data_IF_465094976035
#
_entry.id   IF_465094976035
#
_cell.length_a   1.000
_cell.length_b   1.000
_cell.length_c   1.000
_cell.angle_alpha   90.00
_cell.angle_beta   90.00
_cell.angle_gamma   90.00
#
_symmetry.space_group_name_H-M   'P 1'
#
loop_
_entity.id
_entity.type
_entity.pdbx_description
1 polymer ?
#
# COMPACT_ATOMS: atom_id res chain seq x y z
N UNK A 1 -6.91 8.62 -7.64
CA UNK A 1 -7.09 7.57 -6.96
C UNK A 1 -5.74 6.34 -7.19
N UNK A 2 -4.93 6.55 -6.15
CA UNK A 2 -3.72 5.64 -6.38
C UNK A 2 -3.56 4.48 -5.36
N UNK A 3 -2.79 3.60 -6.21
CA UNK A 3 -2.69 2.30 -5.98
C UNK A 3 -1.63 2.10 -5.18
N UNK A 4 -1.38 0.88 -4.56
CA UNK A 4 -0.68 0.57 -3.82
C UNK A 4 -0.63 -0.83 -3.61
N UNK A 5 0.81 -1.64 -3.92
CA UNK A 5 0.92 -3.10 -3.24
C UNK A 5 2.68 -3.28 -3.05
N UNK A 6 2.27 -4.50 -2.67
CA UNK A 6 3.82 -5.20 -1.99
C UNK A 6 3.76 -5.86 -3.37
N UNK A 7 5.63 -6.11 -4.19
CA UNK A 7 5.80 -7.17 -4.79
C UNK A 7 5.88 -8.60 -4.57
N UNK A 8 6.08 -8.59 -3.50
CA UNK A 8 6.61 -9.81 -2.47
C UNK A 8 7.80 -9.64 -1.53
N UNK A 9 8.37 -10.87 -1.25
CA UNK A 9 9.53 -10.53 -0.62
C UNK A 9 10.54 -11.73 -1.55
N UNK A 10 11.80 -10.16 -1.01
CA UNK A 10 13.14 -10.66 -2.72
C UNK A 10 14.27 -11.01 -1.75
N UNK A 11 14.95 -11.34 -1.58
CA UNK A 11 16.30 -11.75 -1.14
C UNK A 11 17.36 -11.31 -1.59
N UNK A 12 18.05 -10.15 -1.03
CA UNK A 12 19.17 -9.89 -1.51
C UNK A 12 20.39 -10.67 -1.23
N UNK A 13 21.33 -10.03 -1.80
CA UNK A 13 22.88 -10.74 -2.22
C UNK A 13 23.58 -10.64 -0.72
N UNK A 14 23.10 -9.90 -0.17
CA UNK A 14 23.75 -10.15 1.58
C UNK A 14 23.03 -10.93 2.17
N UNK A 15 21.53 -11.50 1.76
CA UNK A 15 20.93 -12.70 2.58
C UNK A 15 19.90 -12.26 3.45
N UNK A 16 19.49 -10.58 3.40
CA UNK A 16 18.11 -10.49 3.98
C UNK A 16 16.65 -10.21 3.25
N UNK A 17 16.34 -10.11 3.47
CA UNK A 17 14.77 -9.74 2.83
C UNK A 17 14.57 -8.21 3.19
N UNK A 18 13.92 -8.10 1.78
CA UNK A 18 13.10 -7.03 1.19
C UNK A 18 11.92 -7.16 0.59
N UNK A 19 10.98 -5.80 0.87
CA UNK A 19 9.92 -5.83 0.77
C UNK A 19 9.47 -4.99 -0.50
N UNK A 20 9.55 -4.33 -1.66
CA UNK A 20 9.35 -3.29 -2.08
C UNK A 20 8.07 -3.29 -2.09
N UNK A 21 7.57 -1.81 -1.19
CA UNK A 21 5.90 -1.34 -1.36
C UNK A 21 6.08 -0.12 -2.95
N UNK A 22 5.16 -0.10 -3.49
CA UNK A 22 5.07 0.97 -4.88
C UNK A 22 3.21 1.33 -4.82
N UNK A 23 3.65 2.82 -4.91
CA UNK A 23 2.57 3.68 -4.96
C UNK A 23 2.36 4.20 -6.82
N UNK A 24 1.33 3.86 -7.03
CA UNK A 24 1.00 4.92 -8.50
C UNK A 24 -0.62 5.52 -8.53
N UNK A 25 -0.21 6.51 -9.28
CA UNK A 25 -1.46 7.19 -9.76
C UNK A 25 -2.13 6.06 -10.72
N UNK A 26 -3.55 5.71 -10.74
CA UNK A 26 -4.17 5.25 -11.76
C UNK A 26 -4.30 5.77 -12.80
N UNK A 27 -4.56 7.28 -12.78
CA UNK A 27 -5.13 7.96 -14.09
C UNK A 27 -3.21 8.07 -15.31
N UNK A 28 -2.89 8.89 -14.76
CA UNK A 28 -1.33 8.65 -15.60
C UNK A 28 -0.36 7.88 -15.45
N UNK A 29 -0.91 6.44 -14.40
CA UNK A 29 0.66 5.48 -14.53
C UNK A 29 1.85 5.91 -14.08
N UNK A 30 1.79 7.00 -13.48
CA UNK A 30 3.06 7.32 -12.67
C UNK A 30 3.35 6.53 -11.46
N UNK A 31 4.61 6.38 -11.16
CA UNK A 31 5.18 5.92 -10.35
C UNK A 31 5.40 7.10 -9.03
N UNK A 32 4.21 6.96 -7.88
CA UNK A 32 4.91 7.91 -6.85
C UNK A 32 5.70 7.68 -5.88
N UNK A 33 5.73 6.31 -5.50
CA UNK A 33 6.95 6.17 -4.71
C UNK A 33 7.27 4.39 -4.94
N UNK A 34 8.31 4.29 -4.65
CA UNK A 34 8.94 3.15 -4.34
C UNK A 34 9.91 2.92 -3.28
N UNK A 35 9.59 2.02 -2.59
CA UNK A 35 10.32 2.28 -1.05
C UNK A 35 10.71 0.34 -0.57
N UNK A 36 12.10 0.21 -0.43
CA UNK A 36 12.56 -1.14 -0.02
C UNK A 36 12.36 -1.26 1.21
N UNK A 37 11.29 -2.17 2.28
CA UNK A 37 11.60 -2.49 3.47
C UNK A 37 11.64 -3.52 3.98
N UNK A 38 12.69 -3.67 5.20
CA UNK A 38 12.92 -4.61 6.23
C UNK A 38 12.02 -5.35 6.21
N UNK A 39 10.46 -4.72 6.48
CA UNK A 39 9.13 -5.78 6.69
C UNK A 39 8.14 -5.12 6.07
N UNK A 40 6.78 -5.79 6.15
CA UNK A 40 5.86 -5.17 5.89
C UNK A 40 4.60 -5.06 7.28
N UNK A 41 5.54 -4.78 8.38
CA UNK A 41 5.12 -3.52 9.37
C UNK A 41 4.06 -2.48 8.82
N UNK A 42 3.52 -2.09 9.97
CA UNK A 42 2.46 -1.10 9.53
C UNK A 42 3.92 0.09 10.04
N UNK A 43 4.26 0.05 10.92
CA UNK A 43 5.25 1.44 11.00
C UNK A 43 5.76 1.93 9.92
N UNK A 44 7.00 1.58 9.31
CA UNK A 44 7.72 1.54 8.15
C UNK A 44 6.57 2.12 6.68
N UNK A 45 5.08 1.68 6.39
CA UNK A 45 4.79 1.51 5.73
C UNK A 45 3.93 2.52 5.75
N UNK A 46 3.58 3.46 7.33
CA UNK A 46 3.02 4.75 7.41
C UNK A 46 4.18 5.99 7.27
N UNK A 47 5.07 5.74 8.06
CA UNK A 47 6.77 6.38 7.36
C UNK A 47 6.68 7.11 6.11
N UNK A 48 6.40 5.78 5.27
CA UNK A 48 6.77 6.19 3.73
C UNK A 48 5.41 6.62 3.07
N UNK A 49 4.36 6.33 3.77
CA UNK A 49 3.46 7.26 3.08
C UNK A 49 2.78 8.65 3.71
N UNK A 50 3.34 8.67 5.24
CA UNK A 50 3.56 10.18 5.35
C UNK A 50 4.70 10.71 4.61
N UNK A 51 5.94 10.66 4.06
CA UNK A 51 6.70 10.95 3.36
C UNK A 51 6.08 11.92 1.85
N UNK A 52 5.65 10.44 1.74
CA UNK A 52 4.74 11.04 -0.03
C UNK A 52 3.84 12.08 -0.18
N UNK A 53 2.69 11.48 1.01
CA UNK A 53 1.73 13.02 1.31
C UNK A 53 2.12 14.23 1.75
N UNK A 54 3.41 14.26 1.97
CA UNK A 54 4.07 16.05 2.17
C UNK A 54 4.34 16.09 0.88
N UNK A 55 4.80 15.67 0.05
CA UNK A 55 5.64 15.71 -1.06
C UNK A 55 4.77 16.14 -1.67
N UNK A 56 3.60 14.95 -2.12
CA UNK A 56 2.37 15.39 -2.88
C UNK A 56 1.09 15.63 -2.99
N UNK A 57 0.42 15.62 -1.44
CA UNK A 57 -0.23 15.64 -1.16
C UNK A 57 -1.48 14.23 -0.82
N UNK A 58 -2.78 14.54 -0.23
CA UNK A 58 -3.57 13.49 0.25
C UNK A 58 -4.45 13.22 -1.15
N UNK A 59 -4.17 11.69 -1.67
CA UNK A 59 -5.25 11.20 -2.78
C UNK A 59 -6.72 11.60 -2.43
N UNK A 60 -7.90 11.61 -3.22
CA UNK A 60 -8.92 11.39 -3.06
C UNK A 60 -9.23 9.85 -2.42
N UNK A 61 -7.90 8.84 -3.01
CA UNK A 61 -8.64 7.80 -2.16
C UNK A 61 -7.65 6.86 -2.69
N UNK A 62 -7.31 5.83 -1.99
CA UNK A 62 -6.24 4.64 -1.45
C UNK A 62 -7.02 3.47 -2.41
N UNK A 63 -6.06 2.45 -3.59
CA UNK A 63 -6.52 1.22 -3.49
C UNK A 63 -5.41 0.47 -3.51
N UNK A 64 -5.67 -1.12 -2.59
CA UNK A 64 -5.07 -1.59 -2.26
C UNK A 64 -5.27 -3.29 -2.38
N UNK A 65 -4.28 -4.00 -2.57
CA UNK A 65 -4.79 -5.44 -2.14
C UNK A 65 -5.38 -5.79 -0.65
N UNK A 66 -5.90 -7.25 -0.28
CA UNK A 66 -6.30 -7.69 0.99
C UNK A 66 -5.53 -8.42 2.21
N UNK A 67 -3.77 -8.14 1.54
CA UNK A 67 -2.70 -8.38 2.47
C UNK A 67 -2.35 -7.99 3.63
N UNK A 68 -1.30 -7.97 4.63
CA UNK A 68 -0.74 -7.12 5.25
C UNK A 68 -0.10 -5.81 4.94
N UNK A 69 0.21 -4.78 5.39
CA UNK A 69 -0.65 -4.32 6.20
C UNK A 69 -1.81 -3.41 5.46
N UNK A 70 -2.31 -3.27 4.41
CA UNK A 70 -3.23 -2.84 4.22
C UNK A 70 -4.61 -2.99 4.80
N UNK A 71 -4.69 -4.54 4.71
CA UNK A 71 -6.14 -5.32 5.62
C UNK A 71 -5.55 -6.15 6.90
N UNK A 72 -6.19 -6.73 7.65
CA UNK A 72 -6.06 -7.18 8.55
C UNK A 72 -7.12 -8.23 8.55
N UNK A 73 -7.07 -9.81 8.31
CA UNK A 73 -8.15 -10.91 8.33
C UNK A 73 -8.67 -11.06 9.76
N UNK A 74 -8.35 -10.76 10.65
CA UNK A 74 -8.96 -10.85 11.85
C UNK A 74 -9.79 -9.42 12.54
N UNK A 75 -9.26 -7.72 11.99
CA UNK A 75 -10.02 -6.39 12.19
C UNK A 75 -11.17 -6.69 11.88
N UNK A 76 -12.24 -6.08 12.47
CA UNK A 76 -13.52 -5.58 11.90
C UNK A 76 -13.41 -5.05 10.46
N UNK A 77 -14.26 -5.37 9.85
CA UNK A 77 -14.78 -5.73 8.11
C UNK A 77 -13.57 -5.52 7.71
N UNK A 78 -12.41 -6.36 8.09
CA UNK A 78 -10.75 -5.98 7.34
C UNK A 78 -9.87 -5.31 7.77
N UNK A 79 -10.48 -4.34 8.30
CA UNK A 79 -9.96 -2.51 8.66
C UNK A 79 -8.57 -2.79 9.23
N UNK A 80 -6.90 -3.08 8.56
CA UNK A 80 -6.03 -2.74 9.47
C UNK A 80 -5.49 -1.02 10.20
N UNK A 81 -4.49 -1.34 11.10
CA UNK A 81 -4.59 0.44 11.48
C UNK A 81 -4.26 1.15 10.04
N UNK A 82 -3.44 0.98 9.49
CA UNK A 82 -2.84 1.33 8.11
C UNK A 82 -4.17 2.21 7.36
N UNK A 83 -5.49 1.19 7.06
CA UNK A 83 -6.80 1.41 6.96
C UNK A 83 -7.25 2.23 7.06
N UNK A 84 -7.57 2.02 9.04
CA UNK A 84 -7.93 3.36 9.98
C UNK A 84 -7.34 4.35 9.88
N UNK A 85 -5.89 4.56 9.68
CA UNK A 85 -5.31 5.90 9.76
C UNK A 85 -5.67 6.43 8.47
N UNK A 86 -5.42 5.94 7.31
CA UNK A 86 -5.93 6.62 5.87
C UNK A 86 -7.50 7.00 6.06
N UNK A 87 -8.56 6.23 6.50
CA UNK A 87 -10.18 7.31 6.39
C UNK A 87 -9.67 8.21 7.87
N UNK A 88 -9.33 8.26 8.93
CA UNK A 88 -9.52 9.56 9.67
C UNK A 88 -8.29 10.74 8.77
N UNK A 89 -7.26 10.49 7.97
CA UNK A 89 -6.61 11.55 6.74
C UNK A 89 -8.36 12.09 5.83
N UNK A 90 -8.94 11.07 5.97
CA UNK A 90 -10.27 11.78 5.20
C UNK A 90 -9.91 10.93 3.62
N UNK A 91 -9.26 9.90 3.44
CA UNK A 91 -9.00 9.01 2.48
C UNK A 91 -10.09 8.28 2.07
N UNK A 92 -10.51 7.79 0.96
CA UNK A 92 -11.31 6.94 0.83
C UNK A 92 -10.82 5.75 0.53
N UNK A 93 -11.05 4.12 0.84
CA UNK A 93 -10.33 3.22 0.79
C UNK A 93 -11.23 1.94 -0.27
N UNK A 94 -10.74 1.75 -1.63
CA UNK A 94 -11.22 0.57 -2.46
C UNK A 94 -10.55 0.09 -2.45
N UNK A 95 -11.19 -1.18 -2.16
CA UNK A 95 -10.32 -2.92 -1.96
C UNK A 95 -10.57 -3.62 -3.23
N UNK A 96 -9.77 -4.72 -3.70
CA UNK A 96 -10.19 -5.27 -4.64
C UNK A 96 -11.06 -6.46 -4.35
N UNK A 97 -11.83 -7.24 -5.25
CA UNK A 97 -12.72 -8.32 -4.81
C UNK A 97 -11.30 -9.58 -4.62
N UNK A 98 -11.67 -10.13 -3.41
CA UNK A 98 -10.77 -11.62 -3.02
C UNK A 98 -10.61 -12.29 -4.39
N UNK A 99 -9.66 -12.75 -5.00
CA UNK A 99 -9.12 -13.77 -5.49
C UNK A 99 -9.08 -13.03 -7.55
N UNK A 100 -9.64 -11.75 -7.29
CA UNK A 100 -9.17 -11.37 -8.65
C UNK A 100 -7.92 -9.76 -8.50
N UNK A 101 -6.55 -10.60 -8.39
CA UNK A 101 -5.39 -9.63 -8.78
C UNK A 101 -5.95 -8.78 -9.53
N UNK A 102 -6.14 -9.19 -11.21
CA UNK A 102 -6.65 -8.38 -12.23
C UNK A 102 -6.83 -7.04 -11.82
N UNK A 103 -7.37 -7.10 -10.64
CA UNK A 103 -8.20 -5.44 -10.27
C UNK A 103 -6.87 -4.73 -9.69
N UNK A 104 -5.88 -4.75 -9.28
CA UNK A 104 -4.67 -4.45 -9.12
C UNK A 104 -3.30 -4.37 -10.82
N UNK A 105 -3.89 -5.24 -11.02
CA UNK A 105 -2.46 -5.86 -12.04
C UNK A 105 -3.23 -5.30 -13.46
N UNK A 106 -3.92 -4.15 -13.99
CA UNK A 106 -3.49 -3.16 -15.18
C UNK A 106 -2.52 -3.03 -15.66
N UNK A 107 -2.02 -4.04 -16.25
CA UNK A 107 -0.57 -3.91 -17.27
C UNK A 107 -1.33 -3.47 -18.87
#
# INVERSE_FOLDING_TARGET
LWCTDFKGEFRLGDGRYCYPLTVTDQASRYVLACEALESTKEAPVIEAFVRLFKERGLPLGMRSDNGLPFASPNGLYNLSKLSVWWLRLGIAIERIRPGNPQQNGRH
#
